data_IF_254222097181
#
_entry.id   IF_254222097181
#
_cell.length_a   1.000
_cell.length_b   1.000
_cell.length_c   1.000
_cell.angle_alpha   90.00
_cell.angle_beta   90.00
_cell.angle_gamma   90.00
#
_symmetry.space_group_name_H-M   'P 1'
#
loop_
_entity.id
_entity.type
_entity.pdbx_description
1 polymer ?
#
# COMPACT_ATOMS: atom_id res chain seq x y z
N UNK A 1 -10.30 -20.23 16.69
CA UNK A 1 -9.06 -19.52 15.96
C UNK A 1 -8.73 -18.62 14.96
N UNK A 2 -8.44 -17.44 15.73
CA UNK A 2 -8.10 -16.01 15.14
C UNK A 2 -7.10 -16.79 13.93
N UNK A 3 -7.10 -16.83 12.35
CA UNK A 3 -6.87 -16.98 11.38
C UNK A 3 -5.70 -15.36 11.02
N UNK A 4 -4.22 -15.57 11.66
CA UNK A 4 -3.88 -14.25 11.70
C UNK A 4 -2.38 -15.17 10.81
N UNK A 5 -1.52 -15.20 9.59
CA UNK A 5 -1.78 -13.98 9.22
C UNK A 5 -0.90 -14.55 7.18
N UNK A 6 -1.56 -14.42 6.33
CA UNK A 6 -0.69 -14.17 4.74
C UNK A 6 -0.07 -13.13 4.63
N UNK A 7 1.49 -12.58 4.73
CA UNK A 7 2.41 -11.41 4.28
C UNK A 7 1.55 -11.51 2.79
N UNK A 8 1.38 -10.16 2.13
CA UNK A 8 0.80 -9.94 0.92
C UNK A 8 1.72 -8.70 0.17
N UNK A 9 2.30 -9.08 -0.88
CA UNK A 9 3.47 -8.50 -1.41
C UNK A 9 2.57 -7.82 -2.89
N UNK A 10 3.08 -7.17 -3.41
CA UNK A 10 2.62 -5.82 -4.66
C UNK A 10 1.56 -6.61 -5.71
N UNK A 11 2.51 -8.00 -6.07
CA UNK A 11 1.78 -8.52 -7.08
C UNK A 11 0.59 -9.13 -6.85
N UNK A 12 0.20 -9.32 -5.64
CA UNK A 12 -1.12 -9.92 -4.88
C UNK A 12 -1.77 -8.64 -4.45
N UNK A 13 -1.26 -7.52 -4.02
CA UNK A 13 -2.36 -6.60 -3.63
C UNK A 13 -2.57 -5.92 -5.37
N UNK A 14 -1.73 -6.03 -6.44
CA UNK A 14 -2.40 -6.15 -7.83
C UNK A 14 -3.32 -6.57 -8.52
N UNK A 15 -3.45 -7.72 -7.94
CA UNK A 15 -4.55 -8.50 -8.44
C UNK A 15 -5.92 -8.20 -7.64
N UNK A 16 -5.85 -8.26 -6.35
CA UNK A 16 -7.18 -7.96 -5.58
C UNK A 16 -7.66 -6.32 -5.69
N UNK A 17 -6.69 -5.45 -6.01
CA UNK A 17 -7.43 -4.31 -6.13
C UNK A 17 -7.02 -3.45 -7.31
N UNK A 18 -8.17 -2.83 -8.26
CA UNK A 18 -8.09 -2.25 -9.48
C UNK A 18 -6.80 -1.08 -9.61
N UNK A 19 -6.79 -0.20 -8.39
CA UNK A 19 -5.90 0.62 -8.29
C UNK A 19 -4.27 0.62 -9.63
N UNK A 20 -3.80 1.36 -10.01
CA UNK A 20 -2.28 1.11 -10.34
C UNK A 20 -1.65 2.56 -10.24
N UNK A 21 -0.66 2.67 -10.91
CA UNK A 21 0.51 3.78 -10.76
C UNK A 21 -0.45 4.97 -11.32
N UNK A 22 -0.73 5.80 -10.74
CA UNK A 22 -0.15 6.56 -9.48
C UNK A 22 -0.88 6.70 -8.12
N UNK A 23 -2.21 5.75 -8.13
CA UNK A 23 -3.09 5.79 -7.51
C UNK A 23 -3.17 5.06 -6.21
N UNK A 24 -2.48 3.61 -7.15
CA UNK A 24 -1.80 2.52 -5.64
C UNK A 24 -0.68 2.78 -4.53
N UNK A 25 -1.14 2.87 -3.61
CA UNK A 25 -0.80 3.48 -2.36
C UNK A 25 -0.60 2.28 -1.11
N UNK A 26 -0.25 1.06 -1.74
CA UNK A 26 -0.48 0.01 -0.55
C UNK A 26 0.97 -0.78 -1.25
N UNK A 27 2.11 -0.81 -0.72
CA UNK A 27 3.22 -1.22 -0.83
C UNK A 27 3.29 -3.30 -0.54
N UNK A 28 2.71 -3.40 0.35
CA UNK A 28 2.92 -4.76 1.75
C UNK A 28 1.76 -4.69 2.31
N UNK A 29 1.31 -6.10 2.71
CA UNK A 29 0.38 -6.77 3.91
C UNK A 29 1.19 -7.06 4.35
N UNK A 30 1.42 -6.62 5.94
CA UNK A 30 1.97 -7.63 6.96
C UNK A 30 1.35 -8.37 7.94
N UNK A 31 -0.44 -8.25 8.30
CA UNK A 31 -1.01 -8.18 8.97
C UNK A 31 -2.44 -8.29 8.18
N UNK A 32 -3.30 -9.13 8.03
CA UNK A 32 -4.85 -9.22 8.09
C UNK A 32 -5.32 -10.27 8.89
N UNK A 33 -6.67 -9.88 9.79
CA UNK A 33 -7.76 -9.91 10.48
C UNK A 33 -8.48 -10.12 9.91
N UNK A 34 -9.68 -10.98 8.82
CA UNK A 34 -10.87 -11.08 8.00
C UNK A 34 -11.44 -10.11 8.78
N UNK A 35 -12.41 -9.28 8.50
CA UNK A 35 -13.97 -8.59 8.71
C UNK A 35 -13.28 -7.62 10.25
N UNK A 36 -12.18 -7.59 10.39
CA UNK A 36 -11.66 -6.85 11.55
C UNK A 36 -10.26 -5.94 11.35
N UNK A 37 -9.50 -5.87 11.34
CA UNK A 37 -8.28 -5.11 10.68
C UNK A 37 -7.10 -5.79 9.71
N UNK A 38 -6.32 -4.77 9.19
CA UNK A 38 -5.82 -5.08 8.22
C UNK A 38 -3.84 -4.04 8.50
N UNK A 39 -2.73 -4.47 8.76
CA UNK A 39 -1.79 -3.61 8.40
C UNK A 39 -0.82 -3.69 6.99
N UNK A 40 -0.61 -2.65 7.21
CA UNK A 40 0.32 -2.35 5.31
C UNK A 40 1.73 -1.68 6.33
N UNK A 41 2.38 -1.28 4.45
CA UNK A 41 3.27 -0.56 4.20
C UNK A 41 2.88 0.55 2.99
N UNK A 42 2.92 1.49 2.99
CA UNK A 42 3.15 2.87 2.09
C UNK A 42 4.76 3.51 2.48
N UNK A 43 5.67 2.75 1.51
CA UNK A 43 6.76 3.53 1.41
C UNK A 43 6.56 5.15 0.78
N UNK A 44 7.43 5.87 1.19
CA UNK A 44 7.40 6.98 0.91
C UNK A 44 8.73 7.26 0.10
N UNK A 45 8.85 8.14 -0.86
CA UNK A 45 10.03 8.17 -1.37
C UNK A 45 10.17 9.43 -2.18
N UNK A 46 11.02 10.74 -2.38
CA UNK A 46 11.16 11.25 -2.89
C UNK A 46 10.99 11.53 -4.54
N UNK A 47 11.23 10.30 -4.69
CA UNK A 47 11.12 9.81 -6.33
C UNK A 47 9.30 9.99 -6.82
N UNK A 48 8.18 10.46 -6.00
CA UNK A 48 6.43 10.14 -5.91
C UNK A 48 6.35 11.11 -6.92
N UNK A 49 5.41 11.06 -7.91
CA UNK A 49 4.95 12.27 -8.55
C UNK A 49 4.14 13.32 -8.24
N UNK A 50 3.86 12.94 -6.89
CA UNK A 50 3.36 14.34 -6.05
C UNK A 50 3.98 15.09 -5.22
N UNK A 51 5.17 14.35 -4.74
CA UNK A 51 5.76 15.67 -4.01
C UNK A 51 6.66 16.74 -5.41
N UNK A 52 6.70 16.38 -6.53
CA UNK A 52 7.08 17.72 -7.41
C UNK A 52 6.27 19.25 -7.44
N UNK A 53 4.63 18.56 -6.58
CA UNK A 53 4.00 19.80 -6.31
C UNK A 53 2.87 20.10 -5.08
N UNK A 54 3.36 18.99 -4.15
CA UNK A 54 3.38 19.29 -2.76
C UNK A 54 4.49 19.08 -1.72
N UNK A 55 5.43 19.91 -1.69
CA UNK A 55 4.52 21.62 -1.83
C UNK A 55 6.48 22.11 -3.34
N UNK A 56 6.14 22.43 -3.97
CA UNK A 56 7.47 23.51 -4.65
C UNK A 56 8.32 23.76 -3.76
N UNK A 57 9.46 24.08 -3.79
CA UNK A 57 10.48 24.58 -3.18
C UNK A 57 10.51 26.12 -3.43
N UNK A 58 10.38 27.01 -3.22
CA UNK A 58 10.40 28.54 -3.28
C UNK A 58 12.02 28.66 -3.50
#
# INVERSE_FOLDING_TARGET
MSEVSNVIDIRGIMKMLPHRYPFLLVDRVLEIEEGKRIKAIKNVTANEQFFVGHFEQY
#
